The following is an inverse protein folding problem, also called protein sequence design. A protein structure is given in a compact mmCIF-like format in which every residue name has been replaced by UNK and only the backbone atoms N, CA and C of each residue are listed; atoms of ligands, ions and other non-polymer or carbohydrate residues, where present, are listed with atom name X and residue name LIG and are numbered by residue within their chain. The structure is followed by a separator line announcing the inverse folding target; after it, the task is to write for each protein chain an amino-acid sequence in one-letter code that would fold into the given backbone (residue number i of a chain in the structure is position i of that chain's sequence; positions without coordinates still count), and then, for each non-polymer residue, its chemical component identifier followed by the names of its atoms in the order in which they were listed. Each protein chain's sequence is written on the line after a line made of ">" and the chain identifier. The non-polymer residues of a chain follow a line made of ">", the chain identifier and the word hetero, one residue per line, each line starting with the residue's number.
data_IF_043352552093
#
_entry.id   IF_043352552093
#
_cell.length_a   1.000
_cell.length_b   1.000
_cell.length_c   1.000
_cell.angle_alpha   90.00
_cell.angle_beta   90.00
_cell.angle_gamma   90.00
#
_symmetry.space_group_name_H-M   'P 1'
#
loop_
_entity.id
_entity.type
_entity.pdbx_description
1 polymer ?
#
# COMPACT_ATOMS: atom_id res chain seq x y z
N UNK A 1 -15.93 -8.00 -15.68
CA UNK A 1 -16.87 -6.47 -16.58
C UNK A 1 -15.17 -6.20 -17.01
N UNK A 2 -14.45 -5.81 -15.64
CA UNK A 2 -12.67 -4.90 -15.85
C UNK A 2 -12.36 -5.35 -16.66
N UNK A 3 -11.98 -7.09 -15.94
CA UNK A 3 -11.28 -7.86 -17.29
C UNK A 3 -11.47 -8.57 -18.63
N UNK A 4 -12.53 -8.57 -19.19
CA UNK A 4 -13.43 -8.43 -20.89
C UNK A 4 -13.16 -6.88 -21.05
N UNK A 5 -13.27 -5.93 -20.29
CA UNK A 5 -13.07 -4.95 -21.22
C UNK A 5 -11.28 -4.60 -21.59
N UNK A 6 -10.08 -4.88 -20.44
CA UNK A 6 -8.86 -5.00 -20.37
C UNK A 6 -8.55 -5.79 -21.84
N UNK A 7 -9.51 -7.08 -21.62
CA UNK A 7 -9.09 -7.99 -23.04
C UNK A 7 -9.16 -7.22 -24.43
N UNK A 8 -10.85 -7.18 -24.16
CA UNK A 8 -11.29 -6.80 -25.67
C UNK A 8 -10.43 -5.08 -26.12
N UNK A 9 -9.69 -4.57 -25.10
CA UNK A 9 -9.15 -3.14 -25.10
C UNK A 9 -7.58 -3.46 -25.50
N UNK A 10 -7.01 -4.94 -25.34
CA UNK A 10 -5.73 -5.37 -25.34
C UNK A 10 -5.93 -6.14 -27.34
N UNK A 11 -7.00 -6.63 -27.29
CA UNK A 11 -7.43 -7.13 -28.46
C UNK A 11 -6.95 -5.73 -30.01
N UNK A 12 -8.16 -4.75 -29.33
CA UNK A 12 -8.15 -3.56 -29.83
C UNK A 12 -6.73 -2.87 -30.41
N UNK A 13 -6.08 -3.05 -29.51
CA UNK A 13 -4.56 -2.21 -29.59
C UNK A 13 -3.74 -3.04 -30.49
N UNK A 14 -3.56 -4.77 -30.59
CA UNK A 14 -2.92 -5.20 -31.68
C UNK A 14 -3.57 -4.77 -32.79
N UNK A 15 -4.26 -4.76 -33.13
CA UNK A 15 -4.85 -4.66 -34.33
C UNK A 15 -4.56 -2.68 -34.76
N UNK A 16 -4.99 -2.18 -33.71
CA UNK A 16 -4.94 -0.45 -34.70
C UNK A 16 -3.42 -0.26 -34.09
N UNK A 17 -2.56 -0.86 -33.55
CA UNK A 17 -1.34 -0.18 -33.43
C UNK A 17 -1.65 1.14 -32.20
N UNK A 18 -2.34 0.79 -31.85
CA UNK A 18 -2.59 2.41 -30.51
C UNK A 18 -2.77 1.50 -28.60
N UNK A 19 -1.92 2.02 -28.45
CA UNK A 19 -1.62 1.43 -26.88
C UNK A 19 -2.89 2.30 -25.87
N UNK A 20 -2.49 3.64 -26.49
CA UNK A 20 -3.54 4.07 -25.72
C UNK A 20 -4.48 4.25 -24.81
N UNK A 21 -5.29 3.58 -25.44
CA UNK A 21 -6.58 3.25 -24.44
C UNK A 21 -6.01 2.13 -23.43
N UNK A 22 -5.10 1.16 -23.67
CA UNK A 22 -4.52 0.27 -22.73
C UNK A 22 -3.88 0.95 -21.64
N UNK A 23 -3.26 1.65 -22.36
CA UNK A 23 -2.21 2.45 -21.25
C UNK A 23 -3.25 3.39 -20.29
N UNK A 24 -4.14 3.80 -20.60
CA UNK A 24 -5.59 4.41 -19.65
C UNK A 24 -6.24 3.64 -19.14
N UNK A 25 -6.25 2.62 -19.48
CA UNK A 25 -7.07 1.26 -18.16
C UNK A 25 -6.37 0.87 -17.26
N UNK A 26 -4.63 0.59 -17.90
CA UNK A 26 -4.09 -0.11 -16.65
C UNK A 26 -3.47 1.08 -15.59
N UNK A 27 -4.10 2.11 -15.71
CA UNK A 27 -3.45 3.05 -14.99
C UNK A 27 -2.19 3.51 -14.69
N UNK A 28 -1.16 3.42 -16.38
CA UNK A 28 -0.14 3.76 -16.92
C UNK A 28 0.04 5.00 -17.41
N UNK A 29 0.06 6.39 -16.81
CA UNK A 29 -0.23 7.30 -17.58
C UNK A 29 0.87 8.30 -18.12
N UNK A 30 2.27 7.99 -18.13
CA UNK A 30 3.56 8.34 -18.84
C UNK A 30 4.10 7.34 -19.09
N UNK A 31 3.93 6.75 -20.74
CA UNK A 31 4.69 6.31 -21.09
C UNK A 31 4.84 7.26 -22.40
N UNK A 32 6.45 7.29 -22.66
CA UNK A 32 6.51 8.28 -24.15
C UNK A 32 5.86 7.72 -25.06
N UNK A 33 5.07 7.96 -25.79
CA UNK A 33 4.22 7.73 -27.24
C UNK A 33 5.22 7.01 -28.13
N UNK A 34 5.89 6.97 -27.42
CA UNK A 34 7.61 6.15 -28.79
C UNK A 34 6.94 4.44 -28.39
N UNK A 35 6.53 4.21 -27.56
CA UNK A 35 6.51 1.91 -27.00
C UNK A 35 5.92 1.78 -28.39
N UNK A 36 6.97 0.96 -28.75
CA UNK A 36 6.94 -0.07 -30.15
C UNK A 36 5.76 -1.14 -29.21
N UNK A 37 4.52 -0.96 -30.38
CA UNK A 37 3.69 -1.75 -29.81
C UNK A 37 3.90 -2.78 -30.15
N UNK A 38 4.27 -3.86 -29.40
CA UNK A 38 4.82 -5.42 -29.20
C UNK A 38 3.82 -6.71 -28.71
N UNK A 39 4.06 -7.76 -28.73
CA UNK A 39 2.70 -8.44 -28.48
C UNK A 39 3.41 -8.49 -26.66
N UNK A 40 4.59 -8.49 -26.25
CA UNK A 40 5.31 -8.39 -24.99
C UNK A 40 4.69 -7.27 -24.24
N UNK A 41 4.76 -6.09 -24.98
CA UNK A 41 4.30 -4.69 -24.48
C UNK A 41 2.64 -5.01 -23.89
N UNK A 42 1.75 -5.40 -24.56
CA UNK A 42 0.42 -6.18 -24.27
C UNK A 42 0.43 -6.88 -23.26
N UNK A 43 0.63 -7.65 -23.46
CA UNK A 43 1.01 -8.75 -22.19
C UNK A 43 1.12 -8.17 -20.68
N UNK A 44 2.53 -7.58 -20.91
CA UNK A 44 3.09 -6.72 -19.62
C UNK A 44 2.01 -5.59 -19.41
N UNK A 45 0.87 -5.11 -19.97
CA UNK A 45 0.12 -4.01 -19.71
C UNK A 45 -0.96 -4.88 -18.95
N UNK A 46 -1.53 -5.91 -20.39
CA UNK A 46 -2.33 -6.70 -19.33
C UNK A 46 -2.47 -7.11 -18.25
N UNK A 47 -1.07 -7.82 -17.99
CA UNK A 47 -0.73 -8.45 -16.32
C UNK A 47 -0.82 -6.76 -15.37
N UNK A 48 -0.14 -6.32 -15.73
CA UNK A 48 -0.33 -4.80 -14.67
C UNK A 48 -2.03 -4.09 -14.57
N UNK A 49 -2.63 -4.47 -15.83
CA UNK A 49 -4.47 -3.99 -15.22
C UNK A 49 -5.21 -5.12 -14.90
N UNK A 50 -4.77 -6.50 -14.70
CA UNK A 50 -5.84 -7.29 -13.94
C UNK A 50 -5.06 -7.14 -12.50
N UNK A 51 -3.61 -6.89 -12.64
CA UNK A 51 -3.36 -6.52 -10.81
C UNK A 51 -4.17 -5.62 -10.37
N UNK A 52 -4.06 -4.04 -10.78
CA UNK A 52 -4.99 -3.27 -10.13
C UNK A 52 -6.44 -3.81 -9.87
N UNK A 53 -7.11 -4.29 -11.46
CA UNK A 53 -8.59 -4.75 -11.28
C UNK A 53 -8.72 -5.68 -9.97
N UNK A 54 -7.81 -6.87 -9.49
CA UNK A 54 -7.28 -7.43 -8.66
C UNK A 54 -7.24 -6.65 -7.16
N UNK A 55 -6.79 -5.19 -7.14
CA UNK A 55 -6.70 -4.46 -6.11
C UNK A 55 -7.68 -3.82 -5.53
N UNK A 56 -8.49 -3.35 -6.61
CA UNK A 56 -9.89 -2.47 -6.31
C UNK A 56 -11.08 -3.75 -5.94
N UNK A 57 -10.74 -4.88 -6.59
CA UNK A 57 -11.69 -5.91 -6.25
C UNK A 57 -11.57 -6.24 -4.92
N UNK A 58 -10.34 -6.21 -4.44
CA UNK A 58 -10.08 -6.45 -2.52
C UNK A 58 -10.57 -5.07 -1.78
N UNK A 59 -9.91 -3.98 -2.70
CA UNK A 59 -10.80 -2.79 -1.96
C UNK A 59 -12.57 -2.51 -1.78
N UNK A 60 -12.94 -3.35 -2.74
CA UNK A 60 -14.61 -3.11 -2.88
C UNK A 60 -15.11 -4.53 -2.22
N UNK A 61 -14.96 -5.25 -2.18
CA UNK A 61 -15.49 -6.95 -1.51
C UNK A 61 -16.40 -6.14 -0.37
N UNK A 62 -16.42 -5.41 -0.01
CA UNK A 62 -17.61 -4.90 1.06
C UNK A 62 -17.31 -5.71 2.42
N UNK A 63 -17.76 -5.27 3.36
CA UNK A 63 -18.04 -6.01 4.75
C UNK A 63 -18.43 -7.39 4.79
N UNK A 64 -17.01 -8.10 5.40
CA UNK A 64 -17.39 -9.71 5.75
C UNK A 64 -18.72 -9.97 6.27
N UNK A 65 -19.14 -11.03 5.93
CA UNK A 65 -21.24 -10.64 5.64
C UNK A 65 -20.97 -11.51 7.46
N UNK A 66 -21.62 -10.72 8.56
CA UNK A 66 -22.05 -11.23 9.59
C UNK A 66 -22.89 -10.38 10.08
N UNK A 67 -22.86 -10.37 11.55
CA UNK A 67 -23.82 -9.17 12.60
C UNK A 67 -22.53 -8.16 12.56
N UNK A 68 -22.91 -6.81 13.03
CA UNK A 68 -21.83 -5.97 13.07
C UNK A 68 -21.32 -6.08 13.94
N UNK A 69 -20.01 -6.12 14.50
CA UNK A 69 -19.02 -6.40 15.79
C UNK A 69 -18.98 -4.86 16.05
N UNK A 70 -18.95 -4.78 17.36
CA UNK A 70 -18.58 -3.58 18.07
C UNK A 70 -17.26 -3.08 17.88
N UNK A 71 -16.79 -2.04 16.49
CA UNK A 71 -15.46 -1.52 16.72
C UNK A 71 -15.10 0.11 17.75
N UNK A 72 -14.34 -0.19 18.51
CA UNK A 72 -13.61 0.53 18.75
C UNK A 72 -13.20 2.19 18.53
N UNK A 73 -13.69 3.34 18.73
CA UNK A 73 -13.68 4.59 17.91
C UNK A 73 -12.23 4.81 17.74
N UNK A 74 -11.25 4.25 17.66
CA UNK A 74 -9.74 4.57 17.53
C UNK A 74 -9.72 3.19 16.17
N UNK A 75 -10.05 1.96 16.61
CA UNK A 75 -10.11 1.24 15.53
C UNK A 75 -10.64 1.83 14.09
N UNK A 76 -12.26 2.43 14.48
CA UNK A 76 -12.82 2.77 13.50
C UNK A 76 -12.14 3.94 12.93
N UNK A 77 -11.31 5.00 13.15
CA UNK A 77 -10.79 5.72 12.62
C UNK A 77 -9.66 5.23 11.82
N UNK A 78 -8.78 4.34 12.39
CA UNK A 78 -7.10 4.18 11.67
C UNK A 78 -8.02 3.06 10.19
N UNK A 79 -8.89 2.41 10.81
CA UNK A 79 -9.70 2.22 9.26
C UNK A 79 -10.34 3.01 8.20
N UNK A 80 -10.38 4.26 8.37
CA UNK A 80 -11.06 5.18 7.46
C UNK A 80 -9.72 5.68 6.99
N UNK A 81 -8.84 5.78 7.86
CA UNK A 81 -7.73 6.44 7.37
C UNK A 81 -6.70 5.16 6.58
N UNK A 82 -7.25 4.31 6.65
CA UNK A 82 -6.39 3.17 5.41
C UNK A 82 -7.14 3.48 4.24
N UNK A 83 -8.25 3.14 4.43
CA UNK A 83 -8.90 3.85 2.94
C UNK A 83 -8.55 4.68 2.41
N UNK A 84 -8.90 6.03 3.40
CA UNK A 84 -8.11 7.25 2.75
C UNK A 84 -6.72 6.86 2.16
N UNK A 85 -5.83 6.44 2.87
CA UNK A 85 -4.55 5.96 2.14
C UNK A 85 -4.51 5.70 1.14
N UNK A 86 -5.93 4.43 0.93
CA UNK A 86 -5.79 3.46 -0.35
C UNK A 86 -6.32 4.12 -1.33
N UNK A 87 -7.42 5.63 -1.44
CA UNK A 87 -7.79 6.34 -2.27
C UNK A 87 -6.69 7.35 -2.86
N UNK A 88 -5.87 7.79 -2.13
CA UNK A 88 -4.67 8.43 -2.60
C UNK A 88 -4.03 7.86 -3.22
N UNK A 89 -3.77 6.60 -3.19
CA UNK A 89 -2.78 5.66 -3.87
C UNK A 89 -3.50 5.67 -5.43
N UNK A 90 -5.25 5.44 -5.60
CA UNK A 90 -5.82 5.45 -6.73
C UNK A 90 -5.80 6.68 -7.47
N UNK A 91 -5.63 8.03 -6.70
CA UNK A 91 -5.35 9.25 -7.61
C UNK A 91 -3.86 9.58 -8.35
N UNK A 92 -2.96 8.50 -7.79
CA UNK A 92 -1.79 9.00 -8.58
C UNK A 92 -1.67 8.58 -10.41
N UNK A 93 -3.09 7.25 -10.74
CA UNK A 93 -2.57 6.86 -11.46
C UNK A 93 -3.79 7.78 -12.36
N UNK A 94 -4.24 8.84 -11.82
CA UNK A 94 -5.39 9.10 -12.55
C UNK A 94 -5.18 10.63 -12.92
N UNK A 95 -4.16 11.36 -12.54
CA UNK A 95 -3.65 12.65 -12.39
C UNK A 95 -2.42 12.95 -13.81
N UNK A 96 -1.95 13.01 -14.78
CA UNK A 96 -1.69 13.49 -15.77
C UNK A 96 -0.29 14.62 -15.19
N UNK A 97 -0.19 15.21 -14.40
CA UNK A 97 1.30 16.32 -13.99
C UNK A 97 0.86 16.24 -12.17
N UNK A 98 1.34 15.54 -11.57
CA UNK A 98 1.61 15.86 -10.17
C UNK A 98 2.35 17.12 -9.71
N UNK A 99 1.08 17.95 -8.94
CA UNK A 99 1.29 19.03 -8.35
C UNK A 99 2.00 18.63 -7.13
N UNK A 100 2.95 19.18 -6.13
CA UNK A 100 4.03 19.25 -5.39
C UNK A 100 3.11 19.24 -4.07
N UNK A 101 2.03 19.82 -3.84
CA UNK A 101 1.09 19.33 -2.78
C UNK A 101 0.00 18.36 -2.91
N UNK A 102 0.20 17.30 -3.69
CA UNK A 102 -0.02 16.14 -3.72
C UNK A 102 0.65 15.52 -2.73
N UNK A 103 1.64 15.30 -3.08
CA UNK A 103 2.50 14.61 -2.41
C UNK A 103 2.69 14.55 -0.88
N UNK A 104 2.24 16.68 -0.45
CA UNK A 104 2.10 17.14 0.83
C UNK A 104 0.69 16.64 1.38
N UNK A 105 0.18 15.88 0.76
CA UNK A 105 -1.36 15.44 0.92
C UNK A 105 -1.19 14.11 1.66
N UNK A 106 -0.92 13.14 0.24
CA UNK A 106 -0.26 12.29 0.50
C UNK A 106 0.12 12.04 1.87
N UNK A 107 1.55 12.62 2.60
CA UNK A 107 2.36 12.70 3.52
C UNK A 107 1.47 12.88 4.75
N UNK A 108 0.21 13.52 4.45
CA UNK A 108 -0.26 13.88 5.57
C UNK A 108 -1.50 12.94 6.00
N UNK A 109 -1.87 12.29 5.00
CA UNK A 109 -2.53 11.02 5.12
C UNK A 109 -1.91 10.10 5.66
N UNK A 110 -0.69 9.77 5.79
CA UNK A 110 0.33 8.89 5.79
C UNK A 110 0.57 8.90 7.10
N UNK A 111 1.08 10.44 7.55
CA UNK A 111 0.85 10.80 8.93
C UNK A 111 0.01 10.07 9.95
N UNK A 112 -1.23 10.72 9.41
CA UNK A 112 -2.08 10.71 10.48
C UNK A 112 -2.99 9.00 10.46
N UNK A 113 -2.18 7.74 9.51
CA UNK A 113 -2.21 6.59 9.52
C UNK A 113 -1.31 6.14 10.56
N UNK A 114 -0.07 6.48 10.77
CA UNK A 114 1.01 6.65 11.61
C UNK A 114 0.72 6.90 13.11
N UNK A 115 0.00 7.80 13.47
CA UNK A 115 -0.31 8.66 14.36
C UNK A 115 -1.99 7.51 15.12
N UNK A 116 -2.84 7.32 13.83
CA UNK A 116 -3.93 6.35 14.31
C UNK A 116 -3.28 4.96 14.87
N UNK A 117 -2.47 4.63 14.35
CA UNK A 117 -2.23 3.23 14.52
C UNK A 117 -1.01 3.15 15.93
N UNK A 118 -0.59 4.00 16.59
CA UNK A 118 -0.64 4.12 17.95
C UNK A 118 -1.23 3.56 18.90
N UNK A 119 -2.08 4.48 19.32
CA UNK A 119 -3.51 3.21 20.26
C UNK A 119 -3.52 2.09 20.10
N UNK A 120 -4.19 1.83 18.75
CA UNK A 120 -4.45 0.60 18.44
C UNK A 120 -3.31 -0.78 18.18
N UNK A 121 -2.28 -0.34 18.52
CA UNK A 121 -1.50 -1.50 18.91
C UNK A 121 -0.87 -1.22 19.45
N UNK A 122 -0.39 -0.16 20.72
CA UNK A 122 0.33 -0.10 22.31
C UNK A 122 0.32 -1.30 23.28
N UNK A 123 -1.24 -2.26 23.28
CA UNK A 123 -1.54 -3.10 23.98
C UNK A 123 -1.24 -4.35 23.82
N UNK A 124 -0.14 -4.61 22.54
CA UNK A 124 0.71 -5.75 21.90
C UNK A 124 2.24 -5.56 21.15
N UNK A 125 2.64 -4.47 21.13
CA UNK A 125 4.05 -3.69 21.15
C UNK A 125 4.49 -2.89 22.10
N UNK A 126 5.94 -3.71 22.59
CA UNK A 126 6.84 -2.94 23.72
C UNK A 126 7.63 -1.93 23.07
N UNK A 127 7.33 -1.08 21.75
CA UNK A 127 8.07 -0.29 20.77
C UNK A 127 7.06 0.51 20.42
N UNK A 128 6.21 0.26 20.37
CA UNK A 128 5.23 1.54 20.08
C UNK A 128 5.43 2.40 19.27
N UNK A 129 6.03 3.44 20.48
CA UNK A 129 6.31 4.90 20.51
C UNK A 129 7.37 5.12 18.97
N UNK A 130 8.72 3.96 19.25
CA UNK A 130 9.69 3.95 18.01
C UNK A 130 9.04 3.89 16.87
N UNK A 131 8.23 2.67 16.70
CA UNK A 131 7.16 2.95 15.69
C UNK A 131 7.09 4.41 15.25
N UNK A 132 6.33 4.87 15.99
CA UNK A 132 5.39 6.11 15.51
C UNK A 132 6.48 6.63 15.30
N UNK A 133 7.69 7.37 15.95
CA UNK A 133 9.17 8.39 15.77
C UNK A 133 9.80 7.67 14.31
N UNK A 134 9.53 6.90 14.11
CA UNK A 134 10.33 6.48 12.43
C UNK A 134 8.91 6.79 11.56
N UNK A 135 7.94 6.40 11.65
CA UNK A 135 6.57 6.98 10.86
C UNK A 135 6.61 8.83 10.79
N UNK A 136 6.69 9.06 11.56
CA UNK A 136 6.70 10.56 11.54
C UNK A 136 8.27 11.04 10.96
N UNK A 137 9.07 10.62 11.24
CA UNK A 137 10.75 10.88 10.26
C UNK A 137 10.37 10.43 8.70
N UNK A 138 9.78 9.29 8.54
CA UNK A 138 9.78 8.76 7.46
C UNK A 138 8.92 9.87 6.50
N UNK A 139 7.49 10.45 6.55
CA UNK A 139 6.35 10.91 5.50
C UNK A 139 6.64 12.29 6.01
N UNK A 140 7.40 12.92 7.51
CA UNK A 140 7.57 13.99 7.63
C UNK A 140 8.55 14.75 6.42
N UNK A 141 10.06 13.62 6.21
CA UNK A 141 10.72 13.81 5.84
C UNK A 141 10.30 14.09 3.95
N UNK A 142 9.84 13.51 3.58
CA UNK A 142 9.04 13.49 2.60
C UNK A 142 8.46 14.76 2.03
N UNK A 143 7.56 15.41 3.40
CA UNK A 143 6.98 16.53 3.43
C UNK A 143 7.70 17.87 3.24
N UNK A 144 8.85 17.71 4.09
CA UNK A 144 9.93 18.99 4.35
C UNK A 144 10.53 18.62 3.00
N UNK A 145 11.10 17.45 2.26
CA UNK A 145 11.71 18.17 1.02
C UNK A 145 11.33 18.19 -0.16
N UNK A 146 9.95 18.23 -0.48
CA UNK A 146 8.63 18.41 -1.14
C UNK A 146 8.47 20.18 -0.76
N UNK A 147 8.27 21.03 0.42
CA UNK A 147 8.22 22.12 0.36
C UNK A 147 9.97 22.61 0.47
N UNK A 148 11.39 22.12 0.60
CA UNK A 148 12.22 22.67 -0.29
C UNK A 148 12.44 22.94 -1.29
N UNK A 149 12.22 21.88 -2.07
CA UNK A 149 12.15 21.70 -3.56
C UNK A 149 10.84 22.58 -4.38
N UNK A 150 9.96 23.19 -3.58
CA UNK A 150 9.44 23.96 -3.89
C UNK A 150 9.48 25.44 -3.71
N UNK A 151 10.22 25.26 -2.25
CA UNK A 151 11.24 27.09 -2.38
C UNK A 151 12.31 27.16 -2.66
N UNK A 152 13.07 25.99 -3.89
CA UNK A 152 14.09 26.07 -4.52
C UNK A 152 15.15 26.00 -3.72
N UNK A 153 15.56 25.38 -2.17
CA UNK A 153 16.18 24.80 -1.62
C UNK A 153 16.89 23.58 -1.62
N UNK A 154 17.95 23.26 -2.11
CA UNK A 154 18.48 21.94 -1.80
C UNK A 154 17.98 21.11 -0.54
N UNK A 155 17.18 19.84 -1.51
CA UNK A 155 17.36 18.74 -0.58
C UNK A 155 18.49 18.16 -0.63
N UNK A 156 19.08 17.69 0.55
CA UNK A 156 20.17 17.21 1.04
C UNK A 156 20.03 15.64 0.86
N UNK A 157 21.03 14.98 0.47
CA UNK A 157 20.95 13.35 0.40
C UNK A 157 20.73 12.79 1.59
N UNK A 158 21.26 12.82 2.69
CA UNK A 158 21.00 12.76 4.07
C UNK A 158 19.94 12.77 4.49
N UNK A 159 18.68 14.11 4.34
CA UNK A 159 17.20 13.99 4.81
C UNK A 159 16.65 12.69 3.62
N UNK A 160 17.00 12.38 2.29
CA UNK A 160 16.35 11.54 1.82
C UNK A 160 16.83 9.52 1.97
N UNK A 161 18.13 10.15 2.08
CA UNK A 161 18.13 8.50 3.23
C UNK A 161 17.65 7.97 4.77
N UNK A 162 17.76 9.31 5.68
CA UNK A 162 17.23 9.43 6.95
C UNK A 162 15.69 9.04 6.73
N UNK A 163 15.12 10.05 5.80
CA UNK A 163 13.74 9.62 5.45
C UNK A 163 13.61 8.14 4.94
N UNK A 164 13.84 7.70 3.93
CA UNK A 164 14.02 6.07 3.49
C UNK A 164 14.16 5.02 4.70
N UNK A 165 15.42 4.93 4.96
CA UNK A 165 15.74 4.54 6.38
C UNK A 165 14.27 4.52 7.91
N UNK A 166 14.09 5.44 7.86
CA UNK A 166 12.87 5.34 8.37
C UNK A 166 11.56 5.02 8.11
N UNK A 167 11.36 5.21 6.71
CA UNK A 167 10.06 4.54 6.34
C UNK A 167 10.27 2.90 6.35
N UNK A 168 11.67 2.80 5.64
CA UNK A 168 11.78 0.75 6.27
C UNK A 168 11.68 0.40 7.40
N UNK A 169 12.37 1.01 8.57
CA UNK A 169 12.19 0.82 9.90
C UNK A 169 10.91 0.56 10.58
N UNK A 170 9.95 1.56 10.01
CA UNK A 170 8.64 2.09 10.62
C UNK A 170 7.81 0.92 9.87
N UNK A 171 8.17 0.49 8.71
CA UNK A 171 7.11 -0.73 7.62
C UNK A 171 7.05 -2.15 8.30
N UNK A 172 8.41 -1.86 8.25
CA UNK A 172 8.87 -3.45 9.34
C UNK A 172 8.36 -3.74 10.39
N UNK A 173 8.34 -2.51 11.43
CA UNK A 173 7.75 -2.45 13.00
C UNK A 173 6.30 -2.71 12.92
N UNK A 174 5.45 -1.89 11.65
CA UNK A 174 3.80 -2.19 11.29
C UNK A 174 3.81 -3.58 10.83
N UNK A 175 4.49 -4.33 10.14
CA UNK A 175 4.26 -5.57 9.72
C UNK A 175 4.48 -6.76 10.63
N UNK A 176 5.42 -6.68 11.90
CA UNK A 176 5.69 -7.37 13.01
C UNK A 176 4.69 -6.68 13.95
N UNK A 177 3.98 -5.76 14.00
CA UNK A 177 2.57 -5.83 14.73
C UNK A 177 1.84 -6.56 14.20
N UNK A 178 1.40 -6.33 12.95
CA UNK A 178 0.09 -6.50 12.36
C UNK A 178 0.14 -7.90 12.69
N UNK A 179 1.45 -8.76 12.09
CA UNK A 179 1.78 -10.33 12.36
C UNK A 179 1.38 -10.95 13.77
N UNK A 180 1.59 -10.13 15.00
CA UNK A 180 1.24 -10.50 16.01
C UNK A 180 0.00 -10.35 16.69
N UNK A 181 -1.22 -9.71 16.15
CA UNK A 181 -2.30 -9.35 16.47
C UNK A 181 -3.25 -9.87 15.45
N UNK A 182 -3.80 -10.93 16.46
CA UNK A 182 -4.85 -11.97 15.41
C UNK A 182 -5.95 -11.29 15.39
N UNK A 183 -5.89 -10.24 14.63
CA UNK A 183 -6.81 -9.55 14.26
C UNK A 183 -6.77 -9.29 12.51
N UNK A 184 -5.43 -9.02 11.86
CA UNK A 184 -4.95 -8.95 10.65
C UNK A 184 -4.52 -10.98 10.48
N UNK A 185 -5.00 -11.23 9.18
CA UNK A 185 -4.63 -12.12 8.00
C UNK A 185 -2.96 -12.36 8.28
N UNK A 186 -2.53 -13.34 8.17
CA UNK A 186 -0.93 -13.77 7.41
C UNK A 186 -1.26 -13.31 5.91
N UNK A 187 -2.27 -13.37 5.68
CA UNK A 187 -2.01 -12.72 4.07
C UNK A 187 -2.25 -11.50 4.14
N UNK A 188 -2.45 -10.56 4.62
CA UNK A 188 -2.66 -8.73 4.67
C UNK A 188 -1.27 -8.92 5.03
N UNK A 189 -0.67 -9.41 6.05
CA UNK A 189 1.24 -9.48 6.46
C UNK A 189 1.88 -9.55 5.01
N UNK A 190 1.86 -10.73 4.37
CA UNK A 190 2.62 -11.33 3.50
C UNK A 190 2.37 -10.17 2.34
N UNK A 191 1.09 -9.06 2.09
CA UNK A 191 0.99 -8.37 0.82
C UNK A 191 2.20 -7.30 1.11
N UNK A 192 2.03 -6.77 2.55
CA UNK A 192 2.43 -5.71 3.16
C UNK A 192 4.18 -5.77 3.02
N UNK A 193 4.46 -7.27 3.06
CA UNK A 193 5.82 -7.75 2.94
C UNK A 193 6.50 -7.79 1.41
N UNK A 194 5.33 -7.84 0.42
CA UNK A 194 5.57 -8.03 -1.14
C UNK A 194 5.39 -6.78 -1.25
N UNK A 195 4.75 -5.67 -0.52
CA UNK A 195 5.11 -4.31 -1.04
C UNK A 195 6.06 -3.75 -1.03
N UNK A 196 6.80 -3.93 0.33
CA UNK A 196 7.92 -3.52 0.80
C UNK A 196 8.88 -3.90 -0.21
N UNK A 197 9.14 -5.22 -0.42
CA UNK A 197 10.23 -6.08 -1.39
C UNK A 197 9.85 -5.52 -2.65
N UNK A 198 8.89 -5.20 -3.24
CA UNK A 198 8.74 -4.46 -4.50
C UNK A 198 9.25 -3.69 -4.74
N UNK A 199 8.66 -2.18 -3.77
CA UNK A 199 9.54 -0.94 -3.56
C UNK A 199 10.71 -1.07 -3.80
N UNK A 200 11.44 -1.97 -3.11
CA UNK A 200 12.91 -1.78 -3.38
C UNK A 200 13.78 -2.67 -4.60
N UNK A 201 13.17 -3.41 -4.96
CA UNK A 201 13.03 -3.81 -6.35
C UNK A 201 12.79 -3.21 -7.19
N UNK A 202 11.99 -2.16 -7.30
CA UNK A 202 11.79 -1.39 -8.51
C UNK A 202 12.69 -0.26 -8.42
N UNK A 203 13.13 0.50 -7.17
CA UNK A 203 13.95 1.15 -7.14
C UNK A 203 15.41 0.76 -7.67
N UNK A 204 15.54 -0.15 -7.54
CA UNK A 204 17.19 -1.11 -8.01
C UNK A 204 16.86 -1.12 -9.63
N UNK A 205 15.84 -1.55 -9.96
CA UNK A 205 15.38 -2.04 -11.02
C UNK A 205 15.20 -0.48 -12.46
N UNK A 206 15.09 0.12 -11.54
CA UNK A 206 15.04 1.31 -12.32
C UNK A 206 16.28 2.18 -12.47
N UNK A 207 17.25 1.95 -11.47
CA UNK A 207 18.33 2.53 -11.76
C UNK A 207 19.17 1.47 -12.93
N UNK A 208 19.04 0.25 -12.65
CA UNK A 208 19.87 -0.76 -13.72
C UNK A 208 19.24 -0.57 -15.12
N UNK A 209 18.04 -0.18 -15.22
CA UNK A 209 17.12 -0.08 -16.62
C UNK A 209 16.88 0.98 -17.20
N UNK A 210 17.66 2.24 -16.50
CA UNK A 210 17.81 3.52 -17.05
C UNK A 210 18.88 3.68 -17.99
N UNK A 211 20.27 2.78 -17.85
CA UNK A 211 21.03 1.92 -18.94
C UNK A 211 20.52 1.45 -20.49
N UNK A 212 18.94 1.15 -20.36
CA UNK A 212 18.80 0.10 -21.17
C UNK A 212 17.62 0.62 -22.31
N UNK A 213 16.91 1.80 -21.28
CA UNK A 213 15.86 1.92 -22.45
C UNK A 213 14.63 1.43 -22.18
N UNK A 214 13.91 0.88 -21.27
CA UNK A 214 13.22 0.02 -20.86
C UNK A 214 11.95 1.06 -20.66
N UNK A 215 11.06 0.18 -20.77
CA UNK A 215 9.57 0.13 -19.75
C UNK A 215 9.60 1.68 -18.43
N UNK A 216 9.62 2.62 -18.54
CA UNK A 216 9.52 3.04 -17.08
C UNK A 216 8.39 2.87 -16.30
N UNK A 217 9.24 2.49 -15.06
CA UNK A 217 7.66 2.63 -13.95
C UNK A 217 6.61 2.07 -13.89
N UNK A 218 6.93 0.55 -14.91
CA UNK A 218 5.67 -1.16 -14.57
C UNK A 218 6.53 -1.10 -13.36
N UNK A 219 7.31 -1.03 -12.73
CA UNK A 219 7.59 -2.09 -11.40
C UNK A 219 7.06 -1.10 -10.25
N UNK A 220 7.20 0.34 -10.33
CA UNK A 220 6.64 1.26 -9.45
C UNK A 220 5.02 1.34 -9.60
N UNK A 221 4.67 0.82 -10.39
CA UNK A 221 3.04 0.30 -11.01
C UNK A 221 2.70 -0.72 -9.96
N UNK A 222 3.19 -1.85 -10.44
CA UNK A 222 3.12 -3.24 -9.60
C UNK A 222 3.37 -3.07 -8.03
N UNK A 223 4.15 -2.17 -7.58
CA UNK A 223 4.35 -2.01 -5.98
C UNK A 223 2.99 -0.97 -5.51
N UNK A 224 2.56 -0.27 -6.51
CA UNK A 224 1.89 0.82 -5.90
C UNK A 224 0.53 -0.28 -5.81
N UNK A 225 0.22 -0.85 -6.98
CA UNK A 225 -1.40 -2.01 -6.40
C UNK A 225 -1.20 -3.16 -5.26
N UNK A 226 0.20 -3.64 -5.43
CA UNK A 226 0.43 -4.20 -4.08
C UNK A 226 0.14 -3.79 -2.74
N UNK A 227 0.96 -2.35 -2.73
CA UNK A 227 0.18 -1.20 -1.60
C UNK A 227 -0.82 -1.07 -1.60
N UNK A 228 -1.99 -0.92 -2.29
CA UNK A 228 -3.02 -0.74 -1.99
C UNK A 228 -4.03 -2.22 -1.90
N UNK A 229 -3.77 -2.62 -2.18
CA UNK A 229 -4.38 -4.16 -1.54
C UNK A 229 -3.58 -4.53 -0.24
N UNK A 230 -2.39 -4.30 0.24
CA UNK A 230 -2.15 -4.35 1.57
C UNK A 230 -3.09 -3.53 2.77
N UNK A 231 -3.01 -1.87 2.20
CA UNK A 231 -3.74 -1.21 2.90
C UNK A 231 -5.54 -1.06 3.09
N UNK A 232 -5.75 -1.31 1.87
CA UNK A 232 -7.26 -1.79 2.23
C UNK A 232 -7.33 -3.39 2.54
N UNK A 233 -6.73 -4.53 2.67
CA UNK A 233 -6.80 -5.11 3.65
C UNK A 233 -6.81 -5.36 4.71
N UNK A 234 -5.37 -4.34 5.09
CA UNK A 234 -5.72 -4.25 6.38
C UNK A 234 -6.87 -3.55 7.43
N UNK A 235 -7.20 -2.48 6.11
CA UNK A 235 -8.72 -2.06 6.68
C UNK A 235 -9.72 -2.93 6.90
N UNK A 236 -9.97 -4.15 5.94
CA UNK A 236 -11.26 -4.82 5.98
C UNK A 236 -10.23 -5.90 7.49
N UNK A 237 -9.28 -6.19 7.71
CA UNK A 237 -9.50 -7.06 9.17
C UNK A 237 -9.42 -6.17 10.41
N UNK A 238 -8.69 -4.98 9.97
CA UNK A 238 -9.44 -4.00 11.34
C UNK A 238 -11.19 -4.95 12.14
N UNK A 239 -11.67 -5.08 11.15
CA UNK A 239 -13.04 -5.44 11.88
C UNK A 239 -13.17 -7.21 12.47
N UNK A 240 -12.05 -7.77 12.19
CA UNK A 240 -11.88 -9.25 12.72
C UNK A 240 -12.14 -8.96 14.31
N UNK A 241 -12.67 -10.17 15.31
CA UNK A 241 -12.37 -9.59 16.50
C UNK A 241 -10.89 -10.20 17.23
N UNK A 242 -10.63 -9.82 17.95
CA UNK A 242 -9.43 -10.05 18.83
C UNK A 242 -9.64 -11.63 19.16
N UNK A 243 -8.69 -12.56 19.07
CA UNK A 243 -8.63 -13.44 19.72
C UNK A 243 -8.21 -13.39 20.88
N UNK A 244 -8.87 -13.36 21.94
CA UNK A 244 -8.23 -13.40 23.18
C UNK A 244 -7.82 -14.61 23.51
N UNK A 245 -6.49 -14.78 23.95
CA UNK A 245 -5.88 -15.97 24.69
C UNK A 245 -7.58 -17.04 26.00
N UNK A 246 -7.58 -17.81 25.14
CA UNK A 246 -8.78 -18.71 25.60
C UNK A 246 -7.95 -18.76 27.24
N UNK A 247 -8.33 -18.52 28.53
CA UNK A 247 -8.16 -18.50 29.37
C UNK A 247 -7.89 -20.14 29.57
N UNK A 248 -6.36 -20.55 30.24
CA UNK A 248 -6.51 -21.95 30.28
C UNK A 248 -7.58 -22.54 31.23
N UNK A 249 -8.54 -23.99 30.61
CA UNK A 249 -9.27 -24.59 31.34
C UNK A 249 -9.03 -24.31 32.93
N UNK A 250 -10.07 -23.84 33.70
CA UNK A 250 -9.69 -23.59 34.90
C UNK A 250 -9.57 -25.47 35.44
N UNK A 251 -8.68 -25.28 36.43
CA UNK A 251 -8.22 -27.34 36.68
C UNK A 251 -9.76 -27.35 37.51
N UNK A 252 -9.78 -29.18 37.76
CA UNK A 252 -11.13 -29.64 37.95
C UNK A 252 -11.75 -29.62 39.07
N UNK A 253 -12.44 -29.39 39.90
CA UNK A 253 -12.34 -28.97 40.86
C UNK A 253 -12.11 -30.12 42.03
N UNK A 254 -10.89 -30.06 43.22
CA UNK A 254 -10.51 -30.88 43.67
C UNK A 254 -11.63 -32.24 44.28
N UNK A 255 -11.84 -33.17 43.89
CA UNK A 255 -12.72 -34.39 45.07
C UNK A 255 -12.74 -34.26 46.07
N UNK A 256 -13.63 -34.05 46.92
CA UNK A 256 -12.69 -33.62 48.61
C UNK A 256 -12.88 -35.15 48.73
N UNK A 257 -12.25 -35.76 49.33
CA UNK A 257 -11.51 -37.02 49.27
C UNK A 257 -12.12 -37.50 51.10
N UNK A 258 -13.03 -38.28 50.93
CA UNK A 258 -13.79 -38.81 52.36
C UNK A 258 -12.84 -39.36 53.76
#
# INVERSE_FOLDING_TARGET
>A
MYVIALAIVGALALVSGDLSAMLRLTLVLEMDERLAVTWHSVVILGLVGAMWAWALWQGLRGPLAGPPVEVDRDTARLRIALYVAAASWLVYPLVTSWSWWMSLLDSAVMLAVVWLYHPVLTRGLKHADHMRSFGVVAYGSIAVSEVLDWVGLPVGDLLLLVGGLAALIWTVLLLRAQRNDSRWQTSTVMYGIASLVLMFISSLLDRLLETVGNVPGTATTIAGAVTLIWLTRSAHDLVNPRLEPTAPPSPPPLAAQP
#
